data_IF_546789663924
#
_entry.id   IF_546789663924
#
_cell.length_a   1.000
_cell.length_b   1.000
_cell.length_c   1.000
_cell.angle_alpha   90.00
_cell.angle_beta   90.00
_cell.angle_gamma   90.00
#
_symmetry.space_group_name_H-M   'P 1'
#
loop_
_entity.id
_entity.type
_entity.pdbx_description
1 polymer ?
#
# COMPACT_ATOMS: atom_id res chain seq x y z
N UNK A 1 -60.00 -15.76 22.84
CA UNK A 1 -59.77 -14.77 21.89
C UNK A 1 -59.08 -14.17 23.12
N UNK A 2 -57.50 -13.77 23.40
CA UNK A 2 -56.98 -12.89 23.91
C UNK A 2 -56.59 -11.42 23.29
N UNK A 3 -57.57 -10.61 23.61
CA UNK A 3 -57.21 -9.07 22.82
C UNK A 3 -56.33 -8.62 23.60
N UNK A 4 -55.06 -8.50 23.06
CA UNK A 4 -53.68 -7.85 23.37
C UNK A 4 -53.95 -6.35 23.88
N UNK A 5 -54.43 -5.61 25.04
CA UNK A 5 -54.69 -4.34 25.26
C UNK A 5 -53.66 -3.58 24.30
N UNK A 6 -53.76 -2.26 23.65
CA UNK A 6 -52.87 -1.80 22.54
C UNK A 6 -52.12 -0.89 23.42
N UNK A 7 -52.32 -0.37 24.51
CA UNK A 7 -51.14 0.00 25.63
C UNK A 7 -50.08 -0.84 25.63
N UNK A 8 -50.34 -2.19 25.86
CA UNK A 8 -49.32 -2.80 25.75
C UNK A 8 -48.54 -2.56 24.39
N UNK A 9 -48.83 -2.98 23.24
CA UNK A 9 -48.18 -3.01 21.86
C UNK A 9 -47.36 -1.41 22.00
N UNK A 10 -47.84 -0.53 22.06
CA UNK A 10 -47.56 0.81 21.88
C UNK A 10 -46.07 1.15 23.19
N UNK A 11 -46.00 0.50 23.98
CA UNK A 11 -44.93 0.79 25.00
C UNK A 11 -43.59 -0.09 24.86
N UNK A 12 -43.93 -1.28 23.34
CA UNK A 12 -43.22 -2.17 23.19
C UNK A 12 -42.56 -1.82 21.95
N UNK A 13 -43.12 -0.77 21.31
CA UNK A 13 -42.58 -0.07 19.55
C UNK A 13 -42.03 1.21 20.32
N UNK A 14 -41.83 2.09 21.19
CA UNK A 14 -41.65 2.93 21.49
C UNK A 14 -40.09 2.55 22.23
N UNK A 15 -40.33 1.49 23.53
CA UNK A 15 -38.67 1.00 24.13
C UNK A 15 -37.96 0.69 22.54
N UNK A 16 -38.42 -0.21 21.77
CA UNK A 16 -37.64 -0.66 20.31
C UNK A 16 -37.05 0.25 19.88
N UNK A 17 -37.73 1.66 19.88
CA UNK A 17 -37.58 3.14 18.52
C UNK A 17 -36.05 3.24 19.35
N UNK A 18 -36.32 3.66 20.79
CA UNK A 18 -35.52 4.29 22.03
C UNK A 18 -33.67 3.47 21.81
N UNK A 19 -34.23 1.82 21.70
CA UNK A 19 -33.00 1.11 21.89
C UNK A 19 -32.62 0.84 20.32
N UNK A 20 -33.12 1.62 19.07
CA UNK A 20 -32.78 1.61 17.88
C UNK A 20 -32.01 2.99 17.84
N UNK A 21 -32.67 4.06 17.90
CA UNK A 21 -31.66 5.24 18.00
C UNK A 21 -30.54 5.04 18.70
N UNK A 22 -30.52 4.97 20.17
CA UNK A 22 -29.67 4.52 21.15
C UNK A 22 -28.25 4.07 20.61
N UNK A 23 -28.48 2.66 19.27
CA UNK A 23 -27.88 2.15 18.71
C UNK A 23 -27.14 2.34 17.26
N UNK A 24 -28.09 3.59 17.00
CA UNK A 24 -27.56 4.38 15.43
C UNK A 24 -26.82 5.79 16.09
N UNK A 25 -27.24 6.01 17.35
CA UNK A 25 -26.19 6.97 18.07
C UNK A 25 -24.82 6.40 18.47
N UNK A 26 -25.06 5.16 18.94
CA UNK A 26 -23.11 4.93 18.97
C UNK A 26 -22.41 4.55 18.25
N UNK A 27 -23.58 3.68 17.13
CA UNK A 27 -22.79 3.41 15.76
C UNK A 27 -21.73 4.85 15.31
N UNK A 28 -22.36 5.70 15.16
CA UNK A 28 -22.42 7.46 14.09
C UNK A 28 -20.85 8.28 15.26
N UNK A 29 -20.49 7.71 16.44
CA UNK A 29 -19.39 8.26 17.17
C UNK A 29 -17.94 7.77 16.91
N UNK A 30 -17.78 6.10 15.83
CA UNK A 30 -17.02 5.35 15.62
C UNK A 30 -15.85 6.31 14.98
N UNK A 31 -15.14 7.04 15.08
CA UNK A 31 -13.71 7.67 14.50
C UNK A 31 -13.34 6.87 14.01
N UNK A 32 -12.74 6.44 12.29
CA UNK A 32 -11.69 5.95 12.11
C UNK A 32 -10.52 6.75 12.24
N UNK A 33 -9.51 6.92 12.88
CA UNK A 33 -8.18 7.71 12.79
C UNK A 33 -7.43 7.03 11.52
N UNK A 34 -7.48 7.70 10.79
CA UNK A 34 -6.82 7.13 9.54
C UNK A 34 -5.14 7.29 10.10
N UNK A 35 -4.33 6.00 9.46
CA UNK A 35 -2.90 6.04 9.55
C UNK A 35 -2.17 6.73 8.96
N UNK A 36 -2.22 8.15 8.92
CA UNK A 36 -1.64 8.94 7.88
C UNK A 36 0.17 8.43 7.71
N UNK A 37 0.26 7.60 6.99
CA UNK A 37 2.14 6.94 6.92
C UNK A 37 2.79 8.07 6.26
N UNK A 38 3.44 9.07 6.94
CA UNK A 38 3.93 10.21 6.87
C UNK A 38 5.71 9.95 6.61
N UNK A 39 6.06 8.65 5.58
CA UNK A 39 7.10 8.56 5.29
C UNK A 39 7.00 8.47 3.56
N UNK A 40 7.52 9.75 2.85
CA UNK A 40 7.65 10.29 1.54
C UNK A 40 9.03 9.89 1.27
N UNK A 41 9.00 9.11 0.26
CA UNK A 41 10.06 9.06 -0.99
C UNK A 41 10.78 10.45 -0.80
N UNK A 42 12.18 10.51 -1.02
CA UNK A 42 12.83 11.96 -1.13
C UNK A 42 13.11 12.25 -2.53
N UNK A 43 12.53 12.59 -3.72
CA UNK A 43 13.28 12.50 -5.26
C UNK A 43 13.09 11.32 -5.66
N UNK A 44 13.74 11.05 -6.77
CA UNK A 44 13.94 10.00 -7.63
C UNK A 44 14.52 9.20 -7.09
N UNK A 45 14.48 7.81 -7.04
CA UNK A 45 15.59 6.89 -6.67
C UNK A 45 16.48 6.88 -7.42
N UNK A 46 17.73 6.52 -6.74
CA UNK A 46 18.71 6.54 -7.85
C UNK A 46 18.96 4.73 -8.33
N UNK A 47 19.59 4.60 -9.82
CA UNK A 47 18.96 3.66 -10.73
C UNK A 47 20.48 3.09 -11.18
N UNK A 48 21.34 2.11 -11.12
CA UNK A 48 22.52 1.70 -11.39
C UNK A 48 22.47 0.20 -11.63
N UNK A 49 22.72 0.97 -13.56
CA UNK A 49 22.78 -0.47 -14.00
C UNK A 49 23.98 -0.72 -14.76
N UNK A 50 24.19 -2.29 -14.20
CA UNK A 50 25.21 -2.83 -14.55
C UNK A 50 25.60 -3.83 -15.67
N UNK A 51 26.44 -4.87 -16.24
CA UNK A 51 26.45 -6.03 -16.74
C UNK A 51 25.49 -7.24 -16.51
N UNK A 52 25.70 -7.30 -14.99
CA UNK A 52 25.17 -8.48 -14.18
C UNK A 52 23.76 -7.98 -13.86
N UNK A 53 23.17 -6.61 -13.59
CA UNK A 53 21.70 -6.56 -12.85
C UNK A 53 21.96 -4.88 -12.98
N UNK A 54 20.32 -4.77 -12.44
CA UNK A 54 20.23 -2.97 -11.86
C UNK A 54 20.44 -2.94 -10.39
N UNK A 55 20.43 -1.92 -9.82
CA UNK A 55 20.47 -1.64 -8.17
C UNK A 55 19.84 -0.44 -8.28
N UNK A 56 18.72 -0.44 -7.08
CA UNK A 56 17.76 0.65 -6.89
C UNK A 56 18.31 1.12 -5.34
N UNK A 57 18.54 2.43 -5.46
CA UNK A 57 18.83 3.12 -3.96
C UNK A 57 17.20 4.24 -3.54
N UNK A 58 16.72 3.56 -2.77
CA UNK A 58 15.71 4.82 -2.49
C UNK A 58 15.93 5.47 -0.85
N UNK A 59 15.32 6.50 -0.98
CA UNK A 59 15.85 7.37 0.29
C UNK A 59 14.43 7.75 0.56
N UNK A 60 14.32 8.38 1.98
CA UNK A 60 12.65 8.36 2.72
C UNK A 60 12.73 9.43 3.66
N UNK A 61 12.14 10.29 3.92
CA UNK A 61 12.27 11.11 4.86
C UNK A 61 12.41 10.43 6.43
N UNK A 62 11.85 9.49 6.44
CA UNK A 62 11.80 8.63 7.85
C UNK A 62 12.44 7.62 7.78
N UNK A 63 12.68 6.67 8.53
CA UNK A 63 13.43 4.89 8.12
C UNK A 63 12.63 4.30 7.82
N UNK A 64 12.83 3.42 6.41
CA UNK A 64 11.99 2.86 6.14
C UNK A 64 11.26 1.78 6.17
N UNK A 65 10.89 1.49 6.76
CA UNK A 65 9.61 -0.17 6.54
C UNK A 65 8.38 -0.80 5.85
N UNK A 66 9.34 -1.34 5.25
CA UNK A 66 8.43 -2.18 4.29
C UNK A 66 8.67 -3.28 3.29
N UNK A 67 8.47 -3.14 1.90
CA UNK A 67 8.67 -3.88 0.96
C UNK A 67 9.10 -3.33 -0.27
N UNK A 68 10.07 -3.50 -1.19
CA UNK A 68 10.83 -3.10 -2.14
C UNK A 68 10.38 -4.98 -3.35
N UNK A 69 10.03 -4.68 -3.93
CA UNK A 69 9.93 -5.66 -5.24
C UNK A 69 9.91 -5.21 -6.64
N UNK A 70 10.17 -6.30 -7.46
CA UNK A 70 9.38 -5.95 -9.21
C UNK A 70 7.81 -5.92 -9.07
N UNK A 71 7.66 -5.53 -10.14
CA UNK A 71 6.27 -5.17 -10.19
C UNK A 71 5.32 -6.52 -11.11
N UNK A 72 4.19 -6.88 -10.15
CA UNK A 72 3.81 -8.13 -10.59
C UNK A 72 4.44 -9.57 -10.04
N UNK A 73 5.43 -8.97 -8.98
CA UNK A 73 6.71 -10.47 -8.79
C UNK A 73 6.02 -10.28 -7.10
N UNK A 74 5.47 -9.69 -6.48
CA UNK A 74 4.96 -9.44 -5.04
C UNK A 74 4.96 -10.91 -4.34
N UNK A 75 4.70 -11.79 -4.91
CA UNK A 75 4.22 -13.37 -4.67
C UNK A 75 5.96 -13.95 -5.00
N UNK A 76 6.98 -14.03 -5.20
CA UNK A 76 8.34 -14.19 -5.24
C UNK A 76 9.56 -13.64 -4.55
N UNK A 77 9.78 -14.54 -3.34
CA UNK A 77 10.27 -14.04 -2.12
C UNK A 77 11.88 -13.99 -3.11
N UNK A 78 12.58 -14.31 -4.12
CA UNK A 78 13.50 -13.54 -4.41
C UNK A 78 13.64 -12.38 -5.09
N UNK A 79 12.30 -11.88 -5.18
CA UNK A 79 12.18 -10.66 -6.14
C UNK A 79 11.35 -9.42 -5.34
N UNK A 80 11.02 -9.72 -4.32
CA UNK A 80 11.14 -8.90 -2.90
C UNK A 80 12.10 -9.14 -1.70
N UNK A 81 12.31 -7.57 -1.18
CA UNK A 81 12.94 -7.10 -0.43
C UNK A 81 12.16 -6.77 0.65
N UNK A 82 12.01 -7.24 2.10
CA UNK A 82 11.83 -6.70 3.05
C UNK A 82 12.62 -5.84 4.31
N UNK A 83 12.03 -5.13 4.72
CA UNK A 83 13.15 -3.64 5.74
C UNK A 83 12.52 -3.50 6.21
N UNK A 84 11.80 -4.51 7.56
CA UNK A 84 10.86 -4.17 8.90
C UNK A 84 11.83 -3.98 9.86
N UNK A 85 13.63 -4.52 10.02
CA UNK A 85 13.89 -3.64 10.74
C UNK A 85 14.77 -2.75 10.38
N UNK A 86 14.63 -2.00 9.18
CA UNK A 86 15.84 -1.07 8.23
C UNK A 86 15.39 0.24 9.72
N UNK A 87 16.67 0.97 10.04
CA UNK A 87 16.25 2.17 11.13
C UNK A 87 17.31 3.05 10.13
N UNK A 88 17.35 2.79 8.86
CA UNK A 88 18.05 4.10 7.87
C UNK A 88 17.19 4.38 7.18
N UNK A 89 17.14 5.98 6.68
CA UNK A 89 16.06 6.54 6.13
C UNK A 89 16.21 6.43 4.52
N UNK A 90 16.28 4.88 4.18
CA UNK A 90 16.07 4.72 2.71
C UNK A 90 16.61 2.65 2.80
N UNK A 91 16.91 2.53 1.36
CA UNK A 91 16.58 1.28 1.13
C UNK A 91 17.47 1.39 -0.21
N UNK A 92 18.05 -0.08 -0.39
CA UNK A 92 18.87 -0.57 -1.82
C UNK A 92 17.95 -1.95 -1.90
N UNK A 93 17.91 -2.10 -3.41
CA UNK A 93 17.43 -3.46 -3.57
C UNK A 93 18.16 -3.65 -5.19
N UNK A 94 18.81 -5.03 -5.16
CA UNK A 94 19.32 -5.08 -6.78
C UNK A 94 18.31 -6.57 -6.76
N UNK A 95 18.37 -6.31 -8.80
CA UNK A 95 17.99 -7.57 -9.60
C UNK A 95 18.90 -7.90 -10.36
N UNK A 96 19.16 -8.87 -10.91
CA UNK A 96 19.92 -9.18 -11.61
C UNK A 96 19.20 -9.28 -12.66
N UNK A 97 19.94 -9.45 -14.41
CA UNK A 97 19.31 -9.32 -15.26
C UNK A 97 18.88 -10.61 -15.89
N UNK A 98 17.52 -10.71 -16.36
CA UNK A 98 16.80 -12.41 -16.55
C UNK A 98 15.75 -12.31 -15.22
N UNK A 99 16.23 -12.01 -14.30
CA UNK A 99 15.13 -12.58 -12.90
C UNK A 99 13.92 -11.75 -12.88
N UNK A 100 12.85 -12.36 -11.93
CA UNK A 100 11.93 -11.47 -11.70
C UNK A 100 11.02 -10.84 -12.96
N UNK A 101 10.71 -11.18 -14.00
CA UNK A 101 10.42 -10.95 -15.06
C UNK A 101 10.78 -9.52 -15.83
N UNK A 102 12.33 -9.28 -15.86
CA UNK A 102 13.15 -8.48 -15.93
C UNK A 102 13.52 -8.61 -17.93
N UNK A 103 12.61 -7.76 -18.65
CA UNK A 103 12.66 -8.09 -20.34
C UNK A 103 13.44 -6.76 -20.67
N UNK A 104 14.99 -7.44 -21.46
CA UNK A 104 15.36 -6.52 -22.24
C UNK A 104 14.63 -5.64 -23.33
N UNK A 105 14.40 -4.47 -23.38
CA UNK A 105 13.65 -3.79 -24.37
C UNK A 105 15.18 -3.38 -25.53
N UNK A 106 15.02 -3.84 -26.75
CA UNK A 106 15.83 -2.93 -27.71
C UNK A 106 15.52 -2.46 -28.34
N UNK A 107 16.00 -0.74 -28.40
CA UNK A 107 15.49 0.51 -28.74
C UNK A 107 17.05 0.94 -29.68
N UNK A 108 16.20 1.05 -30.88
CA UNK A 108 16.86 2.13 -32.16
C UNK A 108 17.43 3.08 -31.69
N UNK A 109 18.08 3.62 -31.13
CA UNK A 109 18.96 5.10 -30.93
C UNK A 109 17.91 6.58 -32.02
N UNK A 110 16.65 6.38 -31.74
CA UNK A 110 16.34 7.17 -32.81
C UNK A 110 16.46 8.75 -31.65
N UNK A 111 17.08 9.93 -32.29
CA UNK A 111 17.65 10.92 -31.74
C UNK A 111 16.00 11.93 -31.61
N UNK A 112 15.04 11.46 -31.40
CA UNK A 112 14.08 11.94 -30.73
C UNK A 112 13.45 11.41 -30.01
N UNK A 113 13.34 9.81 -29.77
CA UNK A 113 12.82 9.32 -28.66
C UNK A 113 12.90 9.53 -27.23
N UNK A 114 12.25 9.79 -26.35
CA UNK A 114 12.33 10.18 -25.14
C UNK A 114 13.19 8.62 -24.38
N UNK A 115 14.23 8.41 -23.78
CA UNK A 115 14.44 7.36 -22.88
C UNK A 115 13.15 6.92 -21.80
N UNK A 116 13.03 5.46 -22.58
CA UNK A 116 11.71 5.02 -21.80
C UNK A 116 12.51 4.68 -20.17
N UNK A 117 12.23 5.36 -19.14
CA UNK A 117 12.49 5.07 -17.82
C UNK A 117 12.08 3.59 -17.98
N UNK A 118 12.89 2.90 -17.58
CA UNK A 118 12.51 1.12 -17.10
C UNK A 118 12.32 1.21 -15.77
N UNK A 119 11.39 2.00 -14.83
CA UNK A 119 11.57 1.56 -13.66
C UNK A 119 10.11 0.36 -13.71
N UNK A 120 10.63 -0.85 -13.37
CA UNK A 120 9.68 -1.85 -13.00
C UNK A 120 9.70 -2.53 -11.22
N UNK A 121 9.77 -1.13 -10.62
CA UNK A 121 10.13 -1.35 -9.25
C UNK A 121 8.94 -0.71 -8.35
N UNK A 122 7.77 -1.19 -7.88
CA UNK A 122 7.21 -0.46 -7.04
C UNK A 122 7.45 -0.93 -5.40
N UNK A 123 7.29 0.40 -4.26
CA UNK A 123 7.87 0.55 -3.16
C UNK A 123 6.93 0.44 -2.72
N UNK A 124 6.36 -0.74 -1.68
CA UNK A 124 5.55 -0.73 -0.37
C UNK A 124 5.74 -0.06 0.75
N UNK A 125 5.16 0.88 1.07
CA UNK A 125 5.51 1.80 2.53
C UNK A 125 4.73 0.73 3.64
#
# INVERSE_FOLDING_TARGET
MRTASARSVVQLVSSATWFCNLVLLSISTLQVESIAIDNEVIGLPLIQCTDQGVNFNVRTRLPFRGNIYIKGQFGVPTCRQEFYRNDAPGASFGVRIGDCGMRRGRQVLDLYAKPALLSNVEISL
#
